data_IF_157379017003
#
_entry.id   IF_157379017003
#
_cell.length_a   1.000
_cell.length_b   1.000
_cell.length_c   1.000
_cell.angle_alpha   90.00
_cell.angle_beta   90.00
_cell.angle_gamma   90.00
#
_symmetry.space_group_name_H-M   'P 1'
#
loop_
_entity.id
_entity.type
_entity.pdbx_description
1 polymer ?
#
# COMPACT_ATOMS: atom_id res chain seq x y z
N UNK A 1 -14.36 65.48 -0.82
CA UNK A 1 -14.18 64.26 -0.09
C UNK A 1 -14.28 62.96 -0.73
N UNK A 2 -14.01 62.91 -1.98
CA UNK A 2 -14.31 61.71 -3.30
C UNK A 2 -13.02 61.37 -3.94
N UNK A 3 -12.15 61.80 -3.14
CA UNK A 3 -10.37 61.39 -3.25
C UNK A 3 -10.19 60.20 -1.90
N UNK A 4 -10.74 60.32 -0.85
CA UNK A 4 -10.57 59.13 0.36
C UNK A 4 -11.19 58.09 -0.71
N UNK A 5 -12.24 58.42 -0.84
CA UNK A 5 -13.40 56.80 -1.22
C UNK A 5 -12.64 56.23 -2.78
N UNK A 6 -12.31 57.04 -3.48
CA UNK A 6 -11.25 56.07 -4.71
C UNK A 6 -9.90 55.71 -4.13
N UNK A 7 -9.53 55.95 -3.21
CA UNK A 7 -8.38 55.74 -2.18
C UNK A 7 -8.24 53.78 -1.79
N UNK A 8 -9.61 54.01 -0.94
CA UNK A 8 -10.15 52.85 -0.35
C UNK A 8 -10.40 51.94 -1.04
N UNK A 9 -11.08 52.41 -2.10
CA UNK A 9 -11.65 51.20 -3.17
C UNK A 9 -10.67 50.36 -4.21
N UNK A 10 -9.36 51.57 -4.19
CA UNK A 10 -8.21 51.18 -4.88
C UNK A 10 -7.13 49.52 -4.28
N UNK A 11 -7.45 50.59 -2.88
CA UNK A 11 -6.19 49.75 -2.01
C UNK A 11 -7.19 48.21 -1.74
N UNK A 12 -7.98 48.30 -1.14
CA UNK A 12 -9.31 47.20 -0.99
C UNK A 12 -9.36 46.22 -1.96
N UNK A 13 -9.49 46.63 -3.34
CA UNK A 13 -9.33 46.06 -4.74
C UNK A 13 -7.85 45.03 -4.98
N UNK A 14 -6.68 45.56 -4.56
CA UNK A 14 -5.57 45.32 -4.66
C UNK A 14 -5.25 44.41 -3.35
N UNK A 15 -5.43 44.81 -1.90
CA UNK A 15 -5.61 43.19 -0.71
C UNK A 15 -6.24 42.17 -1.30
N UNK A 16 -7.40 42.47 -2.03
CA UNK A 16 -8.31 41.52 -2.72
C UNK A 16 -7.75 40.38 -3.57
N UNK A 17 -7.27 41.33 -4.70
CA UNK A 17 -6.23 40.72 -5.93
C UNK A 17 -4.87 39.75 -5.08
N UNK A 18 -4.52 40.21 -4.20
CA UNK A 18 -3.09 39.58 -3.67
C UNK A 18 -3.53 38.28 -2.69
N UNK A 19 -5.09 38.52 -1.89
CA UNK A 19 -5.14 37.24 -1.24
C UNK A 19 -5.68 36.43 -1.99
N UNK A 20 -6.34 36.53 -3.09
CA UNK A 20 -6.66 35.34 -3.95
C UNK A 20 -5.47 34.42 -4.31
N UNK A 21 -4.66 35.51 -5.11
CA UNK A 21 -3.18 35.02 -5.52
C UNK A 21 -2.39 33.99 -4.72
N UNK A 22 -2.48 34.90 -3.65
CA UNK A 22 -1.89 33.76 -2.63
C UNK A 22 -2.68 32.76 -1.98
N UNK A 23 -3.82 32.71 -1.99
CA UNK A 23 -4.62 31.55 -1.78
C UNK A 23 -4.74 30.51 -2.80
N UNK A 24 -4.78 31.06 -4.27
CA UNK A 24 -4.42 29.85 -5.39
C UNK A 24 -3.11 28.90 -5.47
N UNK A 25 -2.02 30.25 -4.63
CA UNK A 25 -0.69 29.66 -5.02
C UNK A 25 -0.45 28.43 -3.73
N UNK A 26 -0.88 28.51 -2.46
CA UNK A 26 -0.96 27.62 -1.68
C UNK A 26 -2.05 26.64 -1.40
N UNK A 27 -3.31 26.85 -2.00
CA UNK A 27 -3.97 25.66 -2.06
C UNK A 27 -3.60 24.90 -3.53
N UNK A 28 -2.94 25.12 -4.37
CA UNK A 28 -3.05 24.53 -5.50
C UNK A 28 -1.63 24.47 -5.94
N UNK A 29 -0.74 25.49 -6.46
CA UNK A 29 0.41 25.31 -7.04
C UNK A 29 1.18 24.99 -5.67
N UNK A 30 1.94 25.01 -4.87
CA UNK A 30 2.65 24.82 -4.21
C UNK A 30 2.16 23.18 -3.80
N UNK A 31 1.40 22.67 -3.03
CA UNK A 31 1.60 20.91 -3.33
C UNK A 31 1.59 20.43 -4.50
N UNK A 32 1.46 21.25 -5.96
CA UNK A 32 2.12 20.49 -7.41
C UNK A 32 3.42 20.40 -7.69
N UNK A 33 3.88 21.75 -7.23
CA UNK A 33 5.87 22.06 -7.00
C UNK A 33 5.90 20.82 -5.78
N UNK A 34 5.55 20.85 -5.04
CA UNK A 34 6.44 20.07 -4.33
C UNK A 34 6.09 18.62 -3.83
N UNK A 35 5.24 18.34 -4.82
CA UNK A 35 4.93 16.67 -5.05
C UNK A 35 5.88 16.41 -6.24
N UNK A 36 5.95 17.50 -7.14
CA UNK A 36 6.73 16.52 -8.39
C UNK A 36 8.28 16.54 -7.57
N UNK A 37 8.79 17.31 -6.85
CA UNK A 37 9.84 17.19 -6.23
C UNK A 37 10.18 16.02 -5.52
N UNK A 38 9.40 16.17 -4.49
CA UNK A 38 9.29 14.43 -3.13
C UNK A 38 9.42 13.57 -4.77
N UNK A 39 8.33 13.35 -5.32
CA UNK A 39 8.29 12.76 -6.47
C UNK A 39 9.48 12.08 -7.23
N UNK A 40 10.19 12.81 -7.92
CA UNK A 40 11.69 13.01 -8.37
C UNK A 40 12.64 12.12 -7.32
N UNK A 41 12.56 12.78 -6.27
CA UNK A 41 13.93 12.84 -4.83
C UNK A 41 13.60 11.11 -4.68
N UNK A 42 11.88 10.43 -4.61
CA UNK A 42 11.55 8.83 -4.39
C UNK A 42 11.74 8.12 -5.22
N UNK A 43 11.68 8.46 -6.56
CA UNK A 43 11.77 7.64 -7.65
C UNK A 43 10.40 7.36 -8.27
N UNK A 44 9.67 7.97 -7.88
CA UNK A 44 8.17 8.09 -8.50
C UNK A 44 7.91 9.08 -10.05
N UNK A 45 7.02 8.29 -10.50
CA UNK A 45 6.92 9.14 -12.19
C UNK A 45 6.12 10.98 -11.62
N UNK A 46 6.83 11.84 -12.00
CA UNK A 46 5.91 12.67 -11.83
C UNK A 46 4.13 13.23 -12.52
N UNK A 47 4.06 12.18 -13.06
CA UNK A 47 3.34 11.90 -13.81
C UNK A 47 1.86 11.73 -12.62
N UNK A 48 2.31 11.07 -11.78
CA UNK A 48 1.29 11.18 -10.33
C UNK A 48 0.76 13.01 -9.97
N UNK A 49 1.39 13.89 -10.23
CA UNK A 49 0.81 15.07 -9.64
C UNK A 49 -0.24 15.94 -10.62
N UNK A 50 -0.41 14.74 -12.20
CA UNK A 50 -1.80 15.48 -13.05
C UNK A 50 -3.01 15.37 -12.15
N UNK A 51 -3.29 14.19 -10.92
CA UNK A 51 -3.96 14.60 -10.19
C UNK A 51 -4.17 15.80 -9.28
N UNK A 52 -2.91 16.50 -9.67
CA UNK A 52 -3.43 18.03 -8.71
C UNK A 52 -4.18 18.97 -9.71
N UNK A 53 -4.52 18.80 -10.64
CA UNK A 53 -5.66 19.23 -11.52
C UNK A 53 -6.41 20.00 -10.44
N UNK A 54 -6.93 19.54 -9.68
CA UNK A 54 -7.79 19.67 -8.94
C UNK A 54 -7.35 20.06 -7.27
N UNK A 55 -7.72 21.12 -7.05
CA UNK A 55 -7.07 21.58 -5.70
C UNK A 55 -6.74 20.23 -4.56
N UNK A 56 -8.05 19.56 -4.15
CA UNK A 56 -8.31 18.74 -3.15
C UNK A 56 -7.31 17.34 -3.62
N UNK A 57 -6.96 17.22 -5.03
CA UNK A 57 -6.24 15.99 -5.95
C UNK A 57 -4.74 16.31 -5.26
N UNK A 58 -4.01 17.52 -5.70
CA UNK A 58 -2.75 17.84 -5.36
C UNK A 58 -2.04 17.67 -4.27
N UNK A 59 -3.21 18.07 -2.97
CA UNK A 59 -2.59 17.82 -1.76
C UNK A 59 -2.47 16.57 -1.33
N UNK A 60 -3.60 15.22 -1.37
CA UNK A 60 -3.80 14.24 -1.38
C UNK A 60 -2.36 13.50 -2.24
N UNK A 61 -2.33 13.64 -3.51
CA UNK A 61 -1.06 13.40 -4.27
C UNK A 61 0.47 13.84 -2.99
N UNK A 62 0.31 15.30 -2.67
CA UNK A 62 1.50 15.75 -2.22
C UNK A 62 1.73 14.35 -0.64
N UNK A 63 0.72 14.49 0.16
CA UNK A 63 0.91 13.50 1.53
C UNK A 63 0.90 12.65 1.10
N UNK A 64 0.49 11.66 -0.06
CA UNK A 64 1.10 10.18 -0.53
C UNK A 64 2.02 10.08 -0.72
N UNK A 65 2.96 10.87 -1.71
CA UNK A 65 4.24 10.92 -1.98
C UNK A 65 5.01 11.50 -0.63
N UNK A 66 4.42 11.74 0.17
CA UNK A 66 5.51 12.56 1.50
C UNK A 66 5.63 10.96 2.34
N UNK A 67 4.45 10.10 2.33
CA UNK A 67 4.35 9.26 2.92
C UNK A 67 4.88 7.69 2.21
N UNK A 68 4.95 7.83 1.07
CA UNK A 68 5.51 6.54 0.51
C UNK A 68 7.01 6.43 0.13
N UNK A 69 7.45 5.15 0.90
CA UNK A 69 9.01 5.04 0.83
C UNK A 69 9.54 5.42 -0.22
N UNK A 70 10.83 5.67 0.05
CA UNK A 70 11.97 5.74 -1.19
C UNK A 70 11.99 4.34 -1.92
N UNK A 71 12.02 4.38 -3.36
CA UNK A 71 12.74 3.42 -3.86
C UNK A 71 13.63 3.46 -4.52
N UNK A 72 14.13 2.26 -4.29
CA UNK A 72 15.58 1.89 -3.67
C UNK A 72 15.93 0.74 -5.42
N UNK A 73 17.56 1.33 -5.94
CA UNK A 73 17.72 0.52 -7.38
C UNK A 73 17.85 -1.25 -6.35
N UNK A 74 17.74 -2.39 -7.80
CA UNK A 74 18.15 -3.63 -7.60
C UNK A 74 19.37 -3.05 -7.44
N UNK A 75 20.22 -4.31 -6.55
CA UNK A 75 21.90 -4.41 -6.77
C UNK A 75 22.25 -5.40 -7.83
N UNK A 76 21.40 -5.99 -8.47
CA UNK A 76 21.90 -6.64 -9.68
C UNK A 76 21.54 -5.86 -10.79
N UNK A 77 20.37 -5.40 -11.07
CA UNK A 77 19.86 -4.74 -12.95
C UNK A 77 19.34 -3.94 -12.51
N UNK A 78 19.48 -2.60 -11.48
CA UNK A 78 19.37 -1.36 -11.17
C UNK A 78 18.06 -1.05 -11.42
N UNK A 79 17.27 -2.00 -11.18
CA UNK A 79 15.44 -1.51 -11.76
C UNK A 79 15.12 -0.72 -10.56
N UNK A 80 14.25 0.17 -10.39
CA UNK A 80 13.57 0.66 -9.18
C UNK A 80 12.63 -0.63 -8.31
N UNK A 81 12.94 -0.80 -7.39
CA UNK A 81 12.44 -1.88 -6.58
C UNK A 81 11.48 -0.67 -5.10
N UNK A 82 10.52 -1.75 -4.54
CA UNK A 82 9.84 -1.09 -3.62
C UNK A 82 10.51 -1.28 -2.38
N UNK A 83 10.41 -1.30 -1.64
CA UNK A 83 11.22 -1.50 -0.17
C UNK A 83 10.70 -2.64 0.53
N UNK A 84 9.41 -2.92 0.50
CA UNK A 84 8.52 -4.04 0.51
C UNK A 84 8.41 -5.13 -0.29
N UNK A 85 9.37 -5.36 -1.36
CA UNK A 85 9.30 -6.20 -2.79
C UNK A 85 10.64 -7.72 -2.14
N UNK A 86 10.48 -8.35 -1.54
CA UNK A 86 11.33 -9.43 -1.41
C UNK A 86 11.86 -10.07 -2.37
N UNK A 87 11.77 -9.50 -3.93
CA UNK A 87 12.44 -10.25 -5.20
C UNK A 87 12.01 -8.80 -6.28
N UNK A 88 13.60 -9.00 -6.86
CA UNK A 88 13.35 -7.77 -8.28
C UNK A 88 12.49 -8.57 -9.12
N UNK A 89 11.41 -7.65 -9.48
CA UNK A 89 10.51 -8.67 -10.69
C UNK A 89 11.22 -8.53 -12.08
N UNK A 90 12.09 -7.81 -12.19
CA UNK A 90 12.77 -7.79 -13.14
C UNK A 90 13.78 -8.81 -13.69
N UNK A 91 14.71 -9.24 -12.84
CA UNK A 91 15.93 -10.27 -12.76
C UNK A 91 15.15 -11.49 -11.56
N UNK A 92 14.40 -11.09 -11.07
CA UNK A 92 14.70 -12.39 -10.02
C UNK A 92 15.60 -12.05 -8.58
N UNK A 93 16.23 -11.70 -8.35
CA UNK A 93 17.05 -10.73 -7.74
C UNK A 93 16.85 -10.42 -5.87
N UNK A 94 16.70 -11.64 -5.08
CA UNK A 94 16.25 -11.45 -3.77
C UNK A 94 17.01 -10.30 -2.97
N UNK A 95 16.45 -9.71 -2.55
CA UNK A 95 16.63 -8.16 -1.87
C UNK A 95 17.26 -8.57 -0.27
N UNK A 96 18.49 -8.68 -0.41
CA UNK A 96 19.43 -9.12 1.01
C UNK A 96 19.03 -7.50 1.85
N UNK A 97 18.22 -7.83 2.22
CA UNK A 97 18.05 -7.15 3.58
C UNK A 97 18.19 -7.74 5.03
N UNK A 98 19.41 -7.59 5.85
CA UNK A 98 19.42 -7.94 7.28
C UNK A 98 18.25 -7.65 7.76
N UNK A 99 17.26 -8.66 8.50
CA UNK A 99 16.25 -8.20 8.99
C UNK A 99 16.82 -8.17 10.47
N UNK A 100 17.07 -6.85 10.90
CA UNK A 100 17.86 -6.52 12.61
C UNK A 100 16.11 -5.97 13.49
N UNK A 101 16.39 -7.08 14.35
CA UNK A 101 15.80 -6.99 15.93
C UNK A 101 14.54 -6.38 15.62
N UNK A 102 13.44 -6.80 16.55
CA UNK A 102 13.69 -7.78 18.29
C UNK A 102 12.13 -8.14 18.57
N UNK A 103 11.70 -9.44 18.97
CA UNK A 103 11.97 -10.12 20.09
C UNK A 103 11.80 -11.19 20.30
N UNK A 104 12.20 -12.44 20.40
CA UNK A 104 12.16 -13.46 21.37
C UNK A 104 10.95 -14.58 21.05
N UNK A 105 11.63 -15.82 20.22
CA UNK A 105 11.29 -16.63 21.40
C UNK A 105 12.19 -18.24 20.66
N UNK A 106 12.98 -18.24 21.83
CA UNK A 106 13.86 -19.57 22.08
C UNK A 106 14.01 -20.61 21.57
N UNK A 107 15.50 -20.35 20.91
CA UNK A 107 16.48 -21.42 21.01
C UNK A 107 16.07 -23.23 21.08
N UNK A 108 15.93 -23.80 20.83
CA UNK A 108 16.47 -25.38 20.87
C UNK A 108 17.62 -25.43 19.28
N UNK A 109 18.65 -26.42 20.05
CA UNK A 109 20.06 -26.45 19.08
C UNK A 109 19.73 -28.07 18.73
N UNK A 110 20.49 -28.28 17.38
CA UNK A 110 20.78 -29.52 17.10
C UNK A 110 21.55 -29.67 16.10
N UNK A 111 22.78 -30.41 15.95
CA UNK A 111 24.02 -30.59 15.56
C UNK A 111 24.52 -30.31 14.64
N UNK A 112 26.31 -30.03 14.38
CA UNK A 112 27.17 -30.67 13.20
C UNK A 112 26.90 -31.35 12.27
N UNK A 113 26.96 -31.31 10.75
CA UNK A 113 27.26 -32.04 9.98
C UNK A 113 27.63 -31.33 8.57
N UNK A 114 28.83 -32.28 8.76
CA UNK A 114 30.55 -32.38 7.99
C UNK A 114 29.89 -32.00 6.16
N UNK A 115 30.59 -30.68 5.31
CA UNK A 115 31.40 -30.88 4.30
C UNK A 115 30.86 -31.64 3.23
N UNK A 116 30.61 -31.82 2.14
CA UNK A 116 31.14 -32.24 1.20
C UNK A 116 30.11 -31.88 -0.26
N UNK A 117 30.72 -31.55 -1.61
CA UNK A 117 30.44 -31.35 -2.77
C UNK A 117 29.30 -30.52 -3.06
N UNK A 118 29.06 -29.26 -3.98
CA UNK A 118 29.37 -29.02 -5.16
C UNK A 118 28.81 -29.96 -6.11
N UNK A 119 27.50 -29.68 -6.89
CA UNK A 119 27.03 -30.22 -7.59
C UNK A 119 25.90 -29.36 -8.25
N UNK A 120 25.94 -28.80 -9.03
CA UNK A 120 25.08 -27.40 -9.82
C UNK A 120 23.93 -28.44 -10.45
N UNK A 121 22.75 -28.07 -10.04
CA UNK A 121 21.47 -29.19 -10.81
C UNK A 121 20.89 -27.72 -11.95
N UNK A 122 20.15 -28.51 -12.94
CA UNK A 122 20.10 -28.13 -14.49
C UNK A 122 18.55 -27.66 -14.26
N UNK A 123 18.52 -26.60 -15.25
CA UNK A 123 16.76 -26.11 -15.54
C UNK A 123 16.04 -27.17 -16.14
N UNK A 124 15.29 -27.76 -15.03
CA UNK A 124 13.59 -28.44 -15.66
C UNK A 124 13.47 -29.51 -14.87
N UNK A 125 12.92 -28.88 -13.43
CA UNK A 125 11.41 -30.07 -13.05
C UNK A 125 11.07 -28.65 -12.00
N UNK A 126 9.70 -28.36 -11.87
CA UNK A 126 9.13 -27.45 -10.77
C UNK A 126 7.95 -28.21 -10.23
N UNK A 127 8.71 -29.70 -9.49
CA UNK A 127 8.68 -30.39 -8.94
C UNK A 127 8.66 -29.84 -6.87
N UNK A 128 7.72 -29.30 -6.14
CA UNK A 128 7.96 -29.87 -5.29
C UNK A 128 9.02 -29.73 -4.29
N UNK A 129 8.91 -28.50 -2.94
CA UNK A 129 9.25 -28.56 -1.93
C UNK A 129 8.48 -26.97 -1.12
N UNK A 130 7.60 -26.50 -1.88
CA UNK A 130 6.95 -25.26 -1.07
C UNK A 130 6.71 -26.19 0.55
N UNK A 131 7.47 -25.66 2.04
CA UNK A 131 6.86 -26.36 3.17
C UNK A 131 5.29 -25.26 3.41
N UNK A 132 4.89 -26.81 3.29
CA UNK A 132 3.30 -26.50 2.94
C UNK A 132 2.85 -25.61 4.41
N UNK A 133 2.69 -24.61 4.07
CA UNK A 133 2.04 -23.26 5.51
C UNK A 133 0.46 -23.88 5.09
N UNK A 134 -0.11 -24.23 6.16
CA UNK A 134 -1.35 -24.07 6.68
C UNK A 134 -1.73 -22.87 6.70
N UNK A 135 -2.97 -22.34 5.89
CA UNK A 135 -3.41 -20.70 6.06
C UNK A 135 -3.67 -20.63 4.85
N UNK A 136 -4.24 -18.77 5.24
CA UNK A 136 -4.97 -18.58 4.43
C UNK A 136 -4.41 -17.37 4.00
N UNK A 137 -3.77 -16.94 2.23
CA UNK A 137 -3.59 -15.43 1.89
C UNK A 137 -4.45 -14.77 1.55
N UNK A 138 -4.62 -13.75 2.50
CA UNK A 138 -5.54 -12.84 1.83
C UNK A 138 -4.92 -11.32 1.06
N UNK A 139 -5.54 -11.70 0.00
CA UNK A 139 -4.68 -10.38 -0.81
C UNK A 139 -5.95 -9.03 -0.57
N UNK A 140 -5.55 -8.13 0.41
CA UNK A 140 -6.29 -6.80 0.10
C UNK A 140 -6.04 -5.56 -0.68
N UNK A 141 -7.17 -5.37 -1.83
CA UNK A 141 -6.46 -4.21 -2.68
C UNK A 141 -7.80 -3.18 -3.20
N UNK A 142 -7.26 -2.56 -3.72
CA UNK A 142 -8.53 -1.41 -4.07
C UNK A 142 -8.27 -1.08 -5.57
N UNK A 143 -8.89 -0.28 -6.22
CA UNK A 143 -9.05 0.24 -7.57
C UNK A 143 -8.14 1.33 -7.30
N UNK A 144 -7.11 1.23 -8.29
CA UNK A 144 -6.11 2.74 -8.15
C UNK A 144 -6.71 3.88 -8.10
N UNK A 145 -7.72 4.54 -8.97
CA UNK A 145 -8.65 5.56 -8.65
C UNK A 145 -9.19 5.68 -7.62
N UNK A 146 -8.93 5.02 -6.57
CA UNK A 146 -10.32 5.73 -5.66
C UNK A 146 -9.10 5.70 -4.45
N UNK A 147 -8.12 6.54 -4.82
CA UNK A 147 -6.83 6.99 -3.56
C UNK A 147 -6.89 7.30 -2.53
N UNK A 148 -7.98 7.93 -1.50
CA UNK A 148 -8.65 7.91 -0.72
C UNK A 148 -8.50 6.72 0.50
N UNK A 149 -8.29 5.66 -0.07
CA UNK A 149 -8.44 4.13 0.44
C UNK A 149 -6.71 3.94 0.80
N UNK A 150 -5.72 4.69 0.27
CA UNK A 150 -4.51 4.31 0.60
C UNK A 150 -4.56 4.83 1.93
N UNK A 151 -5.40 6.01 2.71
CA UNK A 151 -5.58 6.13 4.36
C UNK A 151 -5.91 5.34 5.55
N UNK A 152 -6.72 4.84 4.91
CA UNK A 152 -7.53 3.81 5.16
C UNK A 152 -6.45 2.23 5.77
N UNK A 153 -7.12 2.10 6.91
CA UNK A 153 -6.32 0.66 7.19
C UNK A 153 -7.81 -0.22 7.35
N UNK A 154 -7.94 -1.26 6.17
CA UNK A 154 -8.77 -2.15 6.09
C UNK A 154 -8.93 -3.44 6.97
N UNK A 155 -9.72 -3.69 7.48
CA UNK A 155 -9.86 -4.88 8.82
C UNK A 155 -10.56 -6.07 8.27
N UNK A 156 -9.30 -7.16 8.48
CA UNK A 156 -9.66 -8.54 7.92
C UNK A 156 -10.26 -9.51 9.50
N UNK A 157 -11.56 -9.81 9.45
CA UNK A 157 -11.66 -10.41 10.81
C UNK A 157 -12.07 -12.12 10.33
N UNK A 158 -11.22 -13.25 11.24
CA UNK A 158 -10.87 -14.62 10.98
C UNK A 158 -11.66 -14.79 11.76
N UNK A 159 -13.06 -15.52 11.73
CA UNK A 159 -13.47 -16.27 12.88
C UNK A 159 -14.13 -15.01 14.15
N UNK A 160 -14.71 -14.43 14.14
CA UNK A 160 -14.88 -13.28 14.72
C UNK A 160 -13.23 -12.09 15.80
N UNK A 161 -12.12 -12.94 15.26
CA UNK A 161 -10.87 -12.10 15.41
C UNK A 161 -10.38 -11.42 14.07
N UNK A 162 -10.79 -9.83 14.96
CA UNK A 162 -10.45 -8.29 14.36
C UNK A 162 -9.27 -8.62 13.53
N UNK A 163 -8.05 -8.10 12.79
CA UNK A 163 -6.72 -8.17 12.36
C UNK A 163 -6.84 -7.16 11.25
N UNK A 164 -6.50 -5.66 11.91
CA UNK A 164 -5.80 -4.59 11.33
C UNK A 164 -4.88 -4.44 10.28
N UNK A 165 -4.60 -4.42 9.71
CA UNK A 165 -3.36 -4.75 7.91
C UNK A 165 -3.43 -3.80 6.89
N UNK A 166 -2.19 -3.08 6.79
CA UNK A 166 -2.19 -2.34 5.85
C UNK A 166 -2.55 -3.02 4.26
N UNK A 167 -3.26 -2.51 3.37
CA UNK A 167 -3.40 -2.99 2.18
C UNK A 167 -2.23 -4.05 1.25
N UNK A 168 -2.30 -4.79 0.55
CA UNK A 168 -1.62 -5.99 0.49
C UNK A 168 -2.10 -7.18 0.57
N UNK A 169 -0.76 -7.95 -0.04
CA UNK A 169 -0.85 -9.61 0.45
C UNK A 169 -0.40 -10.09 2.25
N UNK A 170 -1.43 -10.37 2.75
CA UNK A 170 -1.18 -11.18 4.25
C UNK A 170 -1.44 -12.14 4.11
N UNK A 171 -0.47 -12.86 5.24
CA UNK A 171 -0.57 -14.58 5.51
C UNK A 171 -1.10 -14.79 6.60
N UNK A 172 -2.25 -15.60 7.34
CA UNK A 172 -2.44 -16.24 8.46
C UNK A 172 -2.41 -17.65 8.42
N UNK A 173 -1.38 -18.17 9.19
CA UNK A 173 -1.47 -19.21 9.54
C UNK A 173 -2.98 -19.51 10.16
N UNK A 174 -3.93 -20.57 9.57
CA UNK A 174 -5.28 -20.99 10.40
C UNK A 174 -4.89 -23.01 10.52
N UNK A 175 -5.75 -23.13 11.63
CA UNK A 175 -6.11 -24.50 11.53
C UNK A 175 -6.73 -25.30 10.41
N UNK A 176 -6.44 -26.48 10.12
CA UNK A 176 -7.39 -26.87 9.04
C UNK A 176 -8.95 -27.17 9.31
N UNK A 177 -9.88 -26.33 8.68
CA UNK A 177 -11.22 -26.29 8.82
C UNK A 177 -11.67 -25.27 8.05
N UNK A 178 -12.95 -25.25 8.39
CA UNK A 178 -13.97 -24.26 7.94
C UNK A 178 -13.67 -22.91 8.50
N UNK A 179 -13.16 -21.79 7.70
CA UNK A 179 -13.30 -20.49 8.48
C UNK A 179 -13.84 -19.69 7.70
N UNK A 180 -14.78 -18.49 8.54
CA UNK A 180 -15.58 -17.14 7.91
C UNK A 180 -14.32 -16.15 7.94
N UNK A 181 -13.97 -15.46 6.63
CA UNK A 181 -13.02 -14.52 6.56
C UNK A 181 -14.28 -13.24 6.31
N UNK A 182 -14.35 -12.14 7.17
CA UNK A 182 -15.02 -10.53 6.69
C UNK A 182 -13.86 -9.52 6.50
N UNK A 183 -14.59 -8.94 5.23
CA UNK A 183 -13.38 -7.91 5.49
C UNK A 183 -14.25 -6.73 4.92
N UNK A 184 -13.88 -5.76 5.85
CA UNK A 184 -14.03 -4.30 5.93
C UNK A 184 -13.42 -3.12 6.17
N UNK A 185 -13.71 -1.95 6.11
CA UNK A 185 -12.96 -0.69 6.60
C UNK A 185 -13.48 0.25 6.80
N UNK A 186 -12.97 0.92 7.98
CA UNK A 186 -13.43 2.17 8.67
C UNK A 186 -13.30 3.56 7.38
N UNK A 187 -14.30 4.06 7.19
CA UNK A 187 -14.17 5.48 6.43
C UNK A 187 -14.28 6.88 7.15
N UNK A 188 -14.44 7.97 7.62
CA UNK A 188 -14.80 8.79 8.37
C UNK A 188 -15.38 8.59 9.54
N UNK A 189 -16.77 8.41 9.33
CA UNK A 189 -17.57 8.43 10.23
C UNK A 189 -18.35 7.16 10.13
N UNK A 190 -17.83 6.40 9.19
CA UNK A 190 -18.48 4.65 8.94
C UNK A 190 -17.56 4.18 9.40
N UNK A 191 -17.74 3.18 9.67
CA UNK A 191 -16.85 1.69 10.25
C UNK A 191 -17.51 0.58 9.66
N UNK A 192 -18.04 0.44 9.17
CA UNK A 192 -18.29 -0.44 7.85
C UNK A 192 -18.20 -0.39 6.66
N UNK A 193 -17.54 -0.01 5.93
CA UNK A 193 -17.62 0.21 4.25
C UNK A 193 -16.65 -0.88 3.96
N UNK A 194 -17.16 -1.18 2.74
CA UNK A 194 -16.85 -2.52 1.62
C UNK A 194 -17.13 -3.74 2.03
N UNK A 195 -17.75 -3.96 3.31
CA UNK A 195 -17.96 -4.54 4.23
C UNK A 195 -18.41 -6.18 3.12
N UNK A 196 -17.97 -7.51 3.19
CA UNK A 196 -17.89 -8.73 2.53
C UNK A 196 -17.66 -9.80 3.08
N UNK A 197 -17.98 -10.71 3.36
CA UNK A 197 -17.89 -12.09 4.03
C UNK A 197 -17.80 -13.46 2.88
N UNK A 198 -16.89 -14.08 3.16
CA UNK A 198 -16.74 -15.49 2.59
C UNK A 198 -16.88 -16.74 3.25
N UNK A 199 -16.95 -18.19 3.65
CA UNK A 199 -16.50 -18.98 4.14
C UNK A 199 -15.70 -19.97 2.92
N UNK A 200 -14.48 -20.26 3.88
CA UNK A 200 -13.05 -20.92 3.08
C UNK A 200 -13.19 -22.14 3.82
N UNK A 201 -12.96 -23.35 2.64
CA UNK A 201 -12.29 -24.83 3.68
C UNK A 201 -10.77 -24.51 3.44
N UNK A 202 -10.17 -24.63 4.62
CA UNK A 202 -8.86 -24.64 4.96
C UNK A 202 -8.03 -26.32 4.72
N UNK A 203 -7.30 -27.14 3.95
CA UNK A 203 -6.88 -28.48 4.28
C UNK A 203 -5.20 -28.12 4.75
N UNK A 204 -5.58 -29.25 5.05
CA UNK A 204 -3.90 -29.54 6.35
C UNK A 204 -2.82 -29.39 5.11
N UNK A 205 -1.86 -28.65 5.28
CA UNK A 205 -0.69 -28.62 3.73
C UNK A 205 -1.07 -28.00 2.93
N UNK A 206 -2.15 -26.81 3.01
CA UNK A 206 -2.68 -26.10 1.87
C UNK A 206 -2.77 -24.84 1.81
N UNK A 207 -2.58 -23.88 1.70
CA UNK A 207 -2.73 -22.36 1.73
C UNK A 207 -3.93 -22.01 0.70
N UNK A 208 -4.64 -21.49 1.43
CA UNK A 208 -6.33 -21.05 0.27
C UNK A 208 -6.14 -19.00 0.06
N UNK A 209 -5.94 -18.88 -1.24
CA UNK A 209 -5.92 -17.38 -1.65
C UNK A 209 -7.86 -16.80 -1.31
N UNK A 210 -7.54 -15.54 -0.97
CA UNK A 210 -8.83 -14.73 -0.98
C UNK A 210 -8.38 -13.81 -1.29
N UNK A 211 -9.10 -13.43 -2.65
CA UNK A 211 -8.45 -11.51 -3.17
C UNK A 211 -9.85 -11.06 -2.93
N UNK A 212 -9.36 -9.80 -2.41
CA UNK A 212 -10.60 -8.87 -1.41
C UNK A 212 -10.20 -7.32 -2.79
N UNK A 213 -10.87 -6.82 -3.71
CA UNK A 213 -10.64 -5.43 -3.83
C UNK A 213 -11.87 -4.54 -3.75
N UNK A 214 -11.40 -3.67 -3.76
CA UNK A 214 -12.83 -2.47 -3.17
C UNK A 214 -12.62 -1.80 -4.88
N UNK A 215 -14.18 -1.27 -4.89
CA UNK A 215 -14.23 -0.77 -6.63
C UNK A 215 -14.06 0.66 -6.51
N UNK A 216 -14.64 1.62 -7.24
CA UNK A 216 -13.95 3.07 -7.04
C UNK A 216 -15.28 3.66 -6.14
N UNK A 217 -16.11 3.47 -6.17
CA UNK A 217 -17.59 3.41 -5.35
C UNK A 217 -17.23 2.98 -3.97
N UNK A 218 -17.39 4.24 -3.03
CA UNK A 218 -17.28 3.24 -1.47
C UNK A 218 -18.16 2.67 -0.38
N UNK A 219 -19.13 2.80 -1.13
CA UNK A 219 -20.74 2.46 -0.64
C UNK A 219 -21.31 1.06 -1.02
N UNK A 220 -20.65 0.71 -2.05
CA UNK A 220 -20.67 -0.97 -2.36
C UNK A 220 -20.10 -1.70 -1.84
N UNK A 221 -20.72 -3.32 -1.57
CA UNK A 221 -19.53 -4.07 -1.17
C UNK A 221 -18.86 -4.34 -2.04
N UNK A 222 -17.57 -5.03 -1.38
CA UNK A 222 -16.25 -5.19 -1.85
C UNK A 222 -16.27 -6.45 -3.02
N UNK A 223 -15.66 -6.91 -3.90
CA UNK A 223 -15.71 -8.07 -4.73
C UNK A 223 -14.63 -8.99 -3.64
N UNK A 224 -15.33 -9.70 -3.25
CA UNK A 224 -14.13 -11.03 -2.51
C UNK A 224 -14.52 -12.75 -3.57
N UNK A 225 -13.41 -12.91 -3.49
CA UNK A 225 -13.13 -14.24 -4.21
C UNK A 225 -11.99 -14.91 -3.70
N UNK A 226 -12.09 -16.48 -3.70
CA UNK A 226 -11.69 -17.70 -2.89
C UNK A 226 -11.13 -18.37 -4.12
N UNK A 227 -9.93 -18.58 -4.09
CA UNK A 227 -8.92 -19.64 -5.09
C UNK A 227 -8.46 -20.72 -4.54
#
# INVERSE_FOLDING_TARGET
MEIGGLIAGVVGSLFGLASFVLLFYYIWLFPVRRGICIAKEKGFSPHWMWFGLHPLGGWIAFFALRCAPKREPCRACWQSMSPRDSFCRACGHQAGYPMSSTTAFHKVGAPEFDSLRHGRPRKGERGMTQGSKTGVEVNVGFFPLAFFLFVCTPRIEIDGHVHERCWGTHFFDLTPGRHTIRIYFGYFLMPHCGDNSIDVIVEEGKTRKVNYCMPPWMFVKGTLRAE
#
